data_IF_041517512216
#
_entry.id   IF_041517512216
#
_cell.length_a   1.000
_cell.length_b   1.000
_cell.length_c   1.000
_cell.angle_alpha   90.00
_cell.angle_beta   90.00
_cell.angle_gamma   90.00
#
_symmetry.space_group_name_H-M   'P 1'
#
loop_
_entity.id
_entity.type
_entity.pdbx_description
1 polymer ?
#
# COMPACT_ATOMS: atom_id res chain seq x y z
N UNK A 1 -1.78 28.53 75.67
CA UNK A 1 -3.16 28.88 73.98
C UNK A 1 -2.37 27.57 73.70
N UNK A 2 -3.01 26.71 73.03
CA UNK A 2 -2.37 25.25 71.88
C UNK A 2 -3.10 25.75 70.27
N UNK A 3 -2.25 26.22 69.46
CA UNK A 3 -2.30 26.27 68.07
C UNK A 3 -1.94 24.83 67.43
N UNK A 4 -3.15 24.22 67.03
CA UNK A 4 -3.05 23.02 65.79
C UNK A 4 -2.95 23.61 64.12
N UNK A 5 -2.56 22.80 63.89
CA UNK A 5 -3.05 22.96 62.13
C UNK A 5 -1.88 23.44 61.32
N UNK A 6 -2.14 22.76 59.74
CA UNK A 6 -1.93 21.37 59.37
C UNK A 6 -1.08 21.56 57.95
N UNK A 7 -0.92 20.18 57.88
CA UNK A 7 -0.05 19.73 56.20
C UNK A 7 -0.75 19.47 55.26
N UNK A 8 -0.23 20.42 54.36
CA UNK A 8 -1.22 20.70 53.53
C UNK A 8 -0.44 19.75 52.16
N UNK A 9 -0.25 18.78 52.01
CA UNK A 9 -0.11 17.97 51.37
C UNK A 9 -0.91 18.20 49.67
N UNK A 10 -0.41 18.62 48.72
CA UNK A 10 -0.50 18.68 47.18
C UNK A 10 -0.22 17.48 46.54
N UNK A 11 -1.47 17.23 46.25
CA UNK A 11 -2.06 15.86 45.36
C UNK A 11 -2.13 16.46 44.08
N UNK A 12 -0.91 16.23 43.07
CA UNK A 12 -1.09 16.33 41.75
C UNK A 12 -2.01 14.83 40.95
N UNK A 13 -3.34 15.57 40.58
CA UNK A 13 -4.05 14.81 39.80
C UNK A 13 -3.25 14.78 38.42
N UNK A 14 -2.85 13.74 37.77
CA UNK A 14 -2.36 13.39 36.59
C UNK A 14 -4.03 12.77 35.63
N UNK A 15 -4.20 13.36 34.87
CA UNK A 15 -5.80 13.19 33.74
C UNK A 15 -5.15 12.51 32.53
N UNK A 16 -4.74 11.27 32.58
CA UNK A 16 -4.50 10.84 31.51
C UNK A 16 -5.69 10.60 30.75
N UNK A 17 -5.54 11.58 29.75
CA UNK A 17 -6.44 11.48 28.60
C UNK A 17 -6.30 10.32 27.95
N UNK A 18 -7.15 9.35 27.86
CA UNK A 18 -7.63 7.90 27.02
C UNK A 18 -8.14 8.27 25.93
N UNK A 19 -7.19 8.61 25.19
CA UNK A 19 -7.31 9.06 23.80
C UNK A 19 -8.07 7.38 23.16
N UNK A 20 -9.46 6.95 22.61
CA UNK A 20 -9.89 6.42 21.82
C UNK A 20 -8.80 5.64 20.78
N UNK A 21 -8.01 4.54 20.74
CA UNK A 21 -8.07 4.27 19.98
C UNK A 21 -8.18 3.40 18.50
N UNK A 22 -8.30 4.25 17.43
CA UNK A 22 -8.96 3.89 16.25
C UNK A 22 -7.74 2.68 15.63
N UNK A 23 -8.39 1.25 15.70
CA UNK A 23 -8.47 0.31 15.15
C UNK A 23 -8.57 0.52 13.77
N UNK A 24 -7.37 1.10 12.68
CA UNK A 24 -7.44 1.16 11.36
C UNK A 24 -7.86 -0.14 10.78
N UNK A 25 -8.92 -0.61 10.61
CA UNK A 25 -8.96 -1.97 9.62
C UNK A 25 -8.75 -1.70 8.45
N UNK A 26 -7.08 -2.52 8.62
CA UNK A 26 -6.83 -2.68 6.45
C UNK A 26 -7.96 -3.53 5.56
N UNK A 27 -8.32 -2.91 4.80
CA UNK A 27 -8.91 -3.97 3.80
C UNK A 27 -8.48 -4.99 3.38
N UNK A 28 -9.06 -6.35 3.48
CA UNK A 28 -8.62 -6.89 2.76
C UNK A 28 -8.21 -6.89 1.44
N UNK A 29 -6.76 -7.64 0.31
CA UNK A 29 -6.73 -7.42 -0.65
C UNK A 29 -7.85 -8.27 -1.08
N UNK A 30 -8.49 -7.16 -2.65
CA UNK A 30 -9.61 -8.15 -3.69
C UNK A 30 -8.96 -9.69 -3.79
N UNK A 31 -9.24 -10.20 -4.26
CA UNK A 31 -8.67 -11.63 -5.02
C UNK A 31 -8.58 -10.91 -6.41
N UNK A 32 -7.49 -11.37 -7.01
CA UNK A 32 -6.92 -11.49 -8.33
C UNK A 32 -6.76 -12.51 -8.92
N UNK A 33 -7.09 -13.36 -10.32
CA UNK A 33 -7.05 -14.43 -10.95
C UNK A 33 -5.72 -15.29 -10.76
N UNK A 34 -5.80 -16.00 -10.73
CA UNK A 34 -4.37 -17.15 -10.51
C UNK A 34 -3.31 -16.92 -12.23
N UNK A 35 -2.20 -16.34 -11.70
CA UNK A 35 -1.28 -16.20 -12.69
C UNK A 35 -1.34 -15.12 -13.50
N UNK A 36 -2.07 -14.14 -12.83
CA UNK A 36 -2.13 -12.92 -13.10
C UNK A 36 -1.41 -11.76 -12.26
N UNK A 37 -1.91 -10.46 -12.61
CA UNK A 37 -1.61 -9.00 -11.53
C UNK A 37 -2.65 -8.19 -12.03
N UNK A 38 -3.47 -7.86 -11.05
CA UNK A 38 -4.39 -6.88 -10.94
C UNK A 38 -4.00 -5.25 -10.66
N UNK A 39 -3.92 -4.36 -11.60
CA UNK A 39 -3.88 -3.51 -11.54
C UNK A 39 -4.81 -1.95 -11.58
N UNK A 40 -4.71 -1.18 -10.41
CA UNK A 40 -5.61 0.09 -10.15
C UNK A 40 -5.12 1.41 -10.72
N UNK A 41 -5.53 2.17 -11.01
CA UNK A 41 -5.18 3.90 -10.78
C UNK A 41 -5.10 4.23 -9.55
N UNK A 42 -6.16 4.24 -9.18
CA UNK A 42 -6.12 4.54 -7.29
C UNK A 42 -5.66 3.53 -6.74
N UNK A 43 -5.92 4.31 -5.09
CA UNK A 43 -5.25 4.01 -4.14
C UNK A 43 -6.39 2.85 -3.65
N UNK A 44 -6.26 2.03 -2.72
CA UNK A 44 -6.80 1.15 -2.37
C UNK A 44 -7.70 0.35 -3.38
N UNK A 45 -7.54 0.02 -4.41
CA UNK A 45 -7.83 -1.12 -5.47
C UNK A 45 -9.22 0.19 -6.33
N UNK A 46 -9.54 0.86 -6.11
CA UNK A 46 -10.05 1.87 -6.78
C UNK A 46 -9.78 2.52 -8.23
N UNK A 47 -10.49 3.11 -9.19
CA UNK A 47 -10.19 3.54 -10.43
C UNK A 47 -9.76 2.82 -11.14
N UNK A 48 -9.56 3.39 -12.22
CA UNK A 48 -9.06 2.39 -13.94
C UNK A 48 -8.67 1.23 -13.16
N UNK A 49 -9.49 -0.05 -13.74
CA UNK A 49 -8.27 -1.06 -13.63
C UNK A 49 -7.43 -1.79 -14.63
N UNK A 50 -6.78 -2.92 -14.93
CA UNK A 50 -6.12 -3.93 -15.88
C UNK A 50 -5.97 -4.78 -15.64
N UNK A 51 -6.16 -6.00 -15.90
CA UNK A 51 -5.51 -7.45 -15.73
C UNK A 51 -4.23 -7.62 -16.37
N UNK A 52 -3.14 -7.79 -16.28
CA UNK A 52 -2.24 -8.50 -16.91
C UNK A 52 -1.99 -10.27 -16.61
N UNK A 53 -2.01 -10.92 -17.37
CA UNK A 53 -1.89 -12.40 -17.25
C UNK A 53 -0.26 -12.56 -17.82
N UNK A 54 0.57 -13.61 -16.50
CA UNK A 54 1.67 -14.45 -17.12
C UNK A 54 2.01 -14.62 -18.59
N UNK A 55 0.83 -15.17 -18.81
CA UNK A 55 0.44 -15.76 -20.47
C UNK A 55 0.53 -14.32 -21.91
N UNK A 56 0.18 -13.53 -20.96
CA UNK A 56 0.56 -12.28 -21.98
C UNK A 56 2.18 -11.84 -22.43
N UNK A 57 3.11 -12.46 -21.62
CA UNK A 57 4.51 -12.06 -21.96
C UNK A 57 4.63 -10.66 -21.26
N UNK A 58 5.15 -9.90 -21.86
CA UNK A 58 5.82 -8.62 -22.05
C UNK A 58 4.72 -7.61 -22.40
N UNK A 59 4.18 -6.95 -21.61
CA UNK A 59 2.97 -5.49 -22.03
C UNK A 59 3.45 -4.36 -21.41
N UNK A 60 3.39 -3.08 -22.32
CA UNK A 60 3.67 -1.81 -21.88
C UNK A 60 2.15 -1.71 -21.10
N UNK A 61 1.82 -0.77 -20.19
CA UNK A 61 0.96 -0.50 -19.16
C UNK A 61 -0.42 0.56 -20.15
N UNK A 62 -1.64 -0.40 -20.40
CA UNK A 62 -2.36 0.58 -20.53
C UNK A 62 -2.33 2.45 -20.08
N UNK A 63 -2.83 3.36 -21.37
CA UNK A 63 -2.70 4.91 -20.97
C UNK A 63 -3.22 5.51 -19.62
N UNK A 64 -4.26 4.43 -19.17
CA UNK A 64 -4.51 4.79 -17.61
C UNK A 64 -3.80 5.05 -16.39
N UNK A 65 -2.79 3.63 -16.65
CA UNK A 65 -1.96 3.06 -15.63
C UNK A 65 -0.38 3.60 -15.81
N UNK A 66 0.22 3.86 -17.14
CA UNK A 66 1.51 4.37 -17.37
C UNK A 66 1.90 5.27 -16.30
N UNK A 67 2.56 5.22 -15.87
CA UNK A 67 3.11 6.33 -14.72
C UNK A 67 2.34 6.29 -13.47
N UNK A 68 1.12 5.53 -13.34
CA UNK A 68 -0.02 6.02 -12.59
C UNK A 68 -0.54 4.61 -12.13
N UNK A 69 -0.43 3.42 -11.55
CA UNK A 69 -0.62 2.50 -10.67
C UNK A 69 -0.82 3.28 -9.08
N UNK A 70 -1.88 3.38 -8.80
CA UNK A 70 -2.37 3.84 -7.45
C UNK A 70 -2.02 2.56 -6.14
N UNK A 71 -2.41 1.22 -7.02
CA UNK A 71 -2.32 -0.01 -6.02
C UNK A 71 -2.65 -1.15 -6.82
N UNK A 72 -2.62 -2.37 -6.80
CA UNK A 72 -1.61 -3.48 -7.25
C UNK A 72 -2.44 -4.80 -6.23
N UNK A 73 -2.78 -6.14 -6.92
CA UNK A 73 -2.49 -7.46 -6.46
C UNK A 73 -2.26 -8.35 -7.00
N UNK A 74 -0.95 -9.30 -7.11
CA UNK A 74 -0.24 -10.05 -7.37
C UNK A 74 -0.55 -11.62 -6.87
N UNK A 75 -0.80 -12.64 -8.19
CA UNK A 75 -1.23 -13.74 -7.84
C UNK A 75 -0.12 -14.35 -8.82
N UNK A 76 1.00 -14.19 -9.07
CA UNK A 76 2.10 -14.69 -9.82
C UNK A 76 3.40 -14.19 -9.73
N UNK A 77 4.16 -14.58 -9.92
CA UNK A 77 5.46 -13.56 -10.45
C UNK A 77 5.80 -12.88 -11.87
N UNK A 78 5.82 -11.27 -11.42
CA UNK A 78 6.51 -10.65 -12.40
C UNK A 78 7.92 -9.70 -12.33
N UNK A 79 7.72 -9.21 -13.35
CA UNK A 79 8.99 -8.27 -13.12
C UNK A 79 8.20 -6.63 -13.27
N UNK A 80 8.25 -5.58 -12.64
CA UNK A 80 7.60 -4.39 -13.29
C UNK A 80 9.08 -3.56 -13.77
N UNK A 81 8.54 -2.83 -14.84
CA UNK A 81 9.57 -1.93 -15.40
C UNK A 81 9.82 -0.57 -15.37
N UNK A 82 10.46 0.18 -15.35
CA UNK A 82 10.48 1.45 -15.76
C UNK A 82 11.66 1.79 -16.77
N UNK A 83 11.18 2.45 -17.50
CA UNK A 83 12.48 2.66 -19.07
C UNK A 83 13.23 4.39 -18.76
N UNK A 84 12.62 4.70 -17.81
CA UNK A 84 13.21 6.60 -17.78
C UNK A 84 13.59 6.71 -16.13
N UNK A 85 14.70 6.30 -15.78
CA UNK A 85 15.47 5.93 -15.81
C UNK A 85 15.14 4.25 -15.32
N UNK A 86 16.15 3.37 -16.62
CA UNK A 86 15.74 1.90 -16.05
C UNK A 86 16.04 1.47 -15.13
N UNK A 87 14.68 1.45 -14.24
CA UNK A 87 14.46 0.71 -12.67
C UNK A 87 13.71 -0.80 -12.91
N UNK A 88 13.99 -1.59 -12.43
CA UNK A 88 12.95 -2.86 -12.58
C UNK A 88 12.89 -3.78 -10.87
N UNK A 89 11.88 -3.90 -10.27
CA UNK A 89 11.35 -4.63 -9.26
C UNK A 89 10.58 -5.91 -9.33
N UNK A 90 11.28 -6.74 -9.00
CA UNK A 90 10.56 -8.17 -8.33
C UNK A 90 9.12 -7.80 -7.67
N UNK A 91 8.43 -8.75 -8.34
CA UNK A 91 6.87 -8.78 -7.92
C UNK A 91 6.71 -10.08 -7.33
N UNK A 92 6.11 -10.39 -6.20
CA UNK A 92 6.00 -11.97 -5.84
C UNK A 92 4.75 -12.44 -6.40
N UNK A 93 4.41 -13.81 -5.87
CA UNK A 93 3.11 -13.88 -5.31
C UNK A 93 2.43 -13.78 -4.33
N UNK A 94 1.31 -13.08 -4.14
CA UNK A 94 0.36 -12.56 -2.68
C UNK A 94 1.14 -11.53 -2.36
N UNK A 95 1.93 -10.65 -3.42
CA UNK A 95 2.00 -9.61 -2.97
C UNK A 95 1.40 -8.29 -3.35
N UNK A 96 0.73 -7.55 -2.98
CA UNK A 96 -0.58 -6.55 -2.72
C UNK A 96 0.23 -5.43 -1.84
N UNK A 97 -0.08 -3.95 -2.60
CA UNK A 97 0.33 -2.54 -2.11
C UNK A 97 -0.93 -1.71 -2.51
N UNK A 98 -1.66 -1.08 -1.02
CA UNK A 98 -2.79 -0.32 -1.04
C UNK A 98 -2.51 1.37 -1.58
N UNK A 99 -1.12 1.36 -1.34
CA UNK A 99 -0.90 3.08 -2.05
C UNK A 99 0.19 2.55 -2.31
N UNK A 100 0.48 2.72 -3.43
CA UNK A 100 1.56 2.34 -5.26
C UNK A 100 2.40 3.46 -5.96
N UNK A 101 1.18 4.86 -5.94
CA UNK A 101 1.39 5.57 -6.78
C UNK A 101 2.51 6.46 -6.48
N UNK A 102 2.77 6.50 -5.29
CA UNK A 102 3.50 7.95 -4.49
C UNK A 102 5.29 6.75 -4.47
N UNK A 103 5.82 5.82 -4.80
CA UNK A 103 6.45 4.57 -5.07
C UNK A 103 7.01 3.96 -6.76
N UNK A 104 6.54 3.25 -6.67
CA UNK A 104 7.47 2.41 -8.39
C UNK A 104 5.90 3.15 -9.01
N UNK A 105 4.66 2.62 -8.71
CA UNK A 105 3.52 2.94 -9.35
C UNK A 105 3.49 4.16 -9.99
N UNK A 106 3.99 5.07 -9.63
CA UNK A 106 4.07 6.41 -10.58
C UNK A 106 5.08 6.61 -11.39
N UNK A 107 5.77 5.43 -11.68
CA UNK A 107 7.09 5.41 -12.51
C UNK A 107 6.81 4.17 -13.26
N UNK A 108 5.80 3.27 -13.06
CA UNK A 108 5.77 1.89 -14.52
C UNK A 108 5.31 2.16 -15.71
N UNK A 109 6.27 1.95 -16.11
CA UNK A 109 6.07 1.94 -17.62
C UNK A 109 5.52 0.36 -18.16
N UNK A 110 5.79 -0.81 -17.96
CA UNK A 110 5.47 -2.31 -18.33
C UNK A 110 5.80 -3.21 -17.24
N UNK A 111 5.14 -4.67 -17.64
CA UNK A 111 4.94 -5.65 -17.05
C UNK A 111 5.60 -6.49 -17.82
N UNK A 112 6.81 -7.68 -16.97
CA UNK A 112 7.11 -8.85 -17.96
C UNK A 112 6.59 -9.37 -16.86
N UNK A 113 7.07 -11.25 -17.58
CA UNK A 113 6.71 -12.51 -16.91
C UNK A 113 8.20 -12.60 -15.82
N UNK A 114 8.53 -13.47 -15.00
CA UNK A 114 9.45 -13.96 -14.13
C UNK A 114 9.86 -13.08 -13.08
N UNK A 115 10.96 -13.26 -12.92
CA UNK A 115 12.38 -12.73 -12.37
C UNK A 115 12.59 -11.53 -12.96
N UNK A 116 12.96 -10.14 -12.35
CA UNK A 116 13.82 -9.33 -12.68
C UNK A 116 15.56 -9.74 -12.18
#
# INVERSE_FOLDING_TARGET
>A
MKLRAWSFAAALALTALALPAQSASAAAAPSCPDGSICFYSGENFHGSSWEWTARSGYRDMPPALHDHVGSFVSSTRACFINWGPVEKRNVFNADYRTRYLGDFGGRIDAVGPGAC
#
